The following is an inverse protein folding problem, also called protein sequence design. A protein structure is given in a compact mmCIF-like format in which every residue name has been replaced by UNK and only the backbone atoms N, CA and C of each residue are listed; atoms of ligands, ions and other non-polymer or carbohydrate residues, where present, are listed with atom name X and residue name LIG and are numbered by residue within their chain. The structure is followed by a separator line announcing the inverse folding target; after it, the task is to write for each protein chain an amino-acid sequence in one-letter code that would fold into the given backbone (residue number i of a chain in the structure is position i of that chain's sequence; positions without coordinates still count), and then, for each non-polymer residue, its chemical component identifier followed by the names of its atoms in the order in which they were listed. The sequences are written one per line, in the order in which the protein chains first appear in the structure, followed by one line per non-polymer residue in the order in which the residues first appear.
data_IF_592560392114
#
_entry.id   IF_592560392114
#
_cell.length_a   1.000
_cell.length_b   1.000
_cell.length_c   1.000
_cell.angle_alpha   90.00
_cell.angle_beta   90.00
_cell.angle_gamma   90.00
#
_symmetry.space_group_name_H-M   'P 1'
#
loop_
_entity.id
_entity.type
_entity.pdbx_description
1 polymer ?
#
# COMPACT_ATOMS: atom_id res chain seq x y z
N UNK A 1 -36.17 -0.80 8.35
CA UNK A 1 -35.17 -0.20 8.09
C UNK A 1 -35.36 0.82 7.04
N UNK A 2 -34.80 1.90 7.24
CA UNK A 2 -34.75 3.00 6.15
C UNK A 2 -34.13 2.99 5.04
N UNK A 3 -34.61 3.06 4.09
CA UNK A 3 -34.15 2.88 2.53
C UNK A 3 -32.69 3.49 2.13
N UNK A 4 -32.65 4.75 2.94
CA UNK A 4 -31.24 5.30 3.04
C UNK A 4 -30.05 4.56 3.94
N UNK A 5 -30.87 4.13 4.98
CA UNK A 5 -30.12 2.99 5.64
C UNK A 5 -29.62 1.59 4.95
N UNK A 6 -30.42 1.29 4.29
CA UNK A 6 -30.24 -0.16 3.30
C UNK A 6 -28.94 0.86 2.12
N UNK A 7 -29.29 1.67 1.44
CA UNK A 7 -28.59 1.93 0.60
C UNK A 7 -27.23 2.70 0.67
N UNK A 8 -26.89 3.13 1.99
CA UNK A 8 -25.56 3.08 2.65
C UNK A 8 -24.76 2.21 2.83
N UNK A 9 -25.61 1.23 3.43
CA UNK A 9 -25.07 -0.60 3.94
C UNK A 9 -24.37 -1.00 2.77
N UNK A 10 -25.45 -0.92 1.66
CA UNK A 10 -24.79 -1.50 0.28
C UNK A 10 -23.20 -0.75 -0.17
N UNK A 11 -23.48 0.39 -0.36
CA UNK A 11 -22.58 0.92 -0.41
C UNK A 11 -21.07 0.73 0.13
N UNK A 12 -21.03 0.67 1.19
CA UNK A 12 -20.05 0.49 2.47
C UNK A 12 -19.59 -1.06 2.35
N UNK A 13 -20.75 -1.84 2.32
CA UNK A 13 -20.22 -3.59 1.49
C UNK A 13 -19.51 -3.35 0.12
N UNK A 14 -19.99 -2.72 -0.45
CA UNK A 14 -19.39 -2.75 -2.12
C UNK A 14 -17.50 -2.22 -1.90
N UNK A 15 -17.34 -1.53 -1.16
CA UNK A 15 -16.21 -1.08 -0.50
C UNK A 15 -15.45 -1.98 0.09
N UNK A 16 -15.51 -2.13 1.22
CA UNK A 16 -15.20 -3.54 1.53
C UNK A 16 -15.34 -4.98 0.56
N UNK A 17 -15.98 -4.99 -0.28
CA UNK A 17 -15.68 -6.30 -1.59
C UNK A 17 -14.29 -5.72 -2.64
N UNK A 18 -14.45 -4.47 -3.04
CA UNK A 18 -13.02 -3.67 -3.42
C UNK A 18 -11.89 -3.58 -3.19
N UNK A 19 -11.79 -3.49 -1.62
CA UNK A 19 -10.50 -3.49 -0.74
C UNK A 19 -9.99 -4.56 -0.63
N UNK A 20 -11.08 -6.11 -0.44
CA UNK A 20 -11.00 -7.12 -0.42
C UNK A 20 -10.23 -7.99 -1.57
N UNK A 21 -10.32 -7.17 -2.83
CA UNK A 21 -9.58 -7.53 -3.96
C UNK A 21 -8.11 -7.79 -3.22
N UNK A 22 -7.58 -7.16 -3.05
CA UNK A 22 -6.07 -7.16 -2.42
C UNK A 22 -5.53 -8.15 -1.97
N UNK A 23 -6.41 -9.23 -1.47
CA UNK A 23 -5.95 -10.37 -0.52
C UNK A 23 -5.41 -11.06 -2.01
N UNK A 24 -6.09 -10.87 -3.03
CA UNK A 24 -5.77 -12.14 -4.07
C UNK A 24 -4.85 -11.18 -5.37
N UNK A 25 -5.16 -9.73 -5.50
CA UNK A 25 -3.71 -8.79 -5.68
C UNK A 25 -2.31 -9.16 -5.57
N UNK A 26 -1.84 -10.07 -5.98
CA UNK A 26 -0.25 -10.46 -5.98
C UNK A 26 0.46 -9.67 -5.90
N UNK A 27 1.88 -8.95 -5.34
CA UNK A 27 2.75 -8.45 -5.77
C UNK A 27 3.42 -8.63 -7.00
N UNK A 28 3.43 -7.46 -8.17
CA UNK A 28 4.10 -7.94 -9.35
C UNK A 28 5.60 -7.90 -8.82
N UNK A 29 6.18 -7.52 -8.47
CA UNK A 29 8.11 -7.73 -8.62
C UNK A 29 7.62 -8.84 -7.83
N UNK A 30 7.96 -9.37 -7.24
CA UNK A 30 7.46 -10.92 -7.20
C UNK A 30 7.22 -11.92 -7.73
N UNK A 31 6.07 -11.76 -9.01
CA UNK A 31 5.37 -12.17 -9.55
C UNK A 31 6.27 -12.88 -10.66
N UNK A 32 7.20 -11.40 -11.23
CA UNK A 32 7.79 -10.87 -12.27
C UNK A 32 9.18 -12.00 -12.06
N UNK A 33 9.63 -12.01 -10.88
CA UNK A 33 10.77 -12.83 -10.96
C UNK A 33 10.36 -14.40 -9.96
N UNK A 34 9.28 -14.64 -10.16
CA UNK A 34 9.36 -16.18 -10.36
C UNK A 34 9.37 -16.41 -8.73
N UNK A 35 9.13 -15.64 -8.03
CA UNK A 35 8.75 -15.85 -6.68
C UNK A 35 7.66 -17.38 -6.29
N UNK A 36 7.61 -18.19 -5.81
CA UNK A 36 6.86 -19.26 -5.39
C UNK A 36 5.70 -18.61 -4.17
N UNK A 37 4.17 -18.95 -4.65
CA UNK A 37 3.45 -18.59 -3.89
C UNK A 37 3.55 -17.25 -3.37
N UNK A 38 3.95 -15.86 -3.69
CA UNK A 38 4.24 -14.17 -3.23
C UNK A 38 2.68 -13.84 -2.51
N UNK A 39 3.61 -12.87 -1.88
CA UNK A 39 2.53 -12.51 -1.00
C UNK A 39 1.57 -11.48 -1.10
N UNK A 40 0.45 -11.07 -1.29
CA UNK A 40 -0.96 -10.63 -1.58
C UNK A 40 -0.39 -8.75 -1.29
N UNK A 41 -0.78 -7.52 -1.94
CA UNK A 41 -0.54 -6.38 -1.25
C UNK A 41 -1.15 -6.19 0.25
N UNK A 42 -2.37 -6.63 0.19
CA UNK A 42 -3.16 -7.17 1.69
C UNK A 42 -1.91 -7.58 3.01
N UNK A 43 -0.91 -8.54 2.24
CA UNK A 43 -0.01 -8.86 3.52
C UNK A 43 0.85 -7.81 4.02
N UNK A 44 1.20 -6.96 2.37
CA UNK A 44 2.43 -5.98 2.71
C UNK A 44 1.76 -4.98 3.93
N UNK A 45 0.99 -4.53 3.26
CA UNK A 45 0.10 -3.39 4.05
C UNK A 45 -0.32 -3.95 5.56
N UNK A 46 -0.39 -5.26 5.70
CA UNK A 46 -0.55 -5.61 6.80
C UNK A 46 0.99 -5.45 7.67
N UNK A 47 1.90 -5.93 7.35
CA UNK A 47 3.24 -6.18 8.09
C UNK A 47 3.50 -4.41 8.12
N UNK A 48 3.49 -3.97 6.90
CA UNK A 48 3.81 -2.27 7.64
C UNK A 48 2.73 -2.06 9.13
N UNK A 49 1.67 -2.03 8.59
CA UNK A 49 0.98 -1.59 10.04
C UNK A 49 1.37 -2.13 11.34
N UNK A 50 2.04 -3.22 11.32
CA UNK A 50 2.61 -3.53 12.48
C UNK A 50 3.82 -3.14 12.71
N UNK A 51 4.68 -2.35 11.76
CA UNK A 51 6.51 -1.80 11.78
C UNK A 51 5.31 -0.64 12.63
N UNK A 52 4.66 0.31 12.36
CA UNK A 52 4.22 1.52 12.82
C UNK A 52 3.58 1.22 13.97
N UNK A 53 3.64 0.29 14.91
CA UNK A 53 3.30 0.21 16.08
C UNK A 53 4.84 0.13 17.12
N UNK A 54 5.91 -0.09 16.27
CA UNK A 54 7.14 -0.21 16.90
C UNK A 54 7.56 1.17 17.14
N UNK A 55 6.99 1.91 16.37
CA UNK A 55 7.49 3.69 16.58
C UNK A 55 7.55 4.09 17.95
N UNK A 56 8.59 4.52 18.84
CA UNK A 56 8.75 5.47 19.91
C UNK A 56 8.43 6.60 19.88
N UNK A 57 7.91 7.43 21.02
CA UNK A 57 8.05 8.76 21.09
C UNK A 57 9.25 9.50 20.72
N UNK A 58 10.32 9.17 20.58
CA UNK A 58 11.65 10.39 20.19
C UNK A 58 11.47 10.54 19.23
N UNK A 59 10.56 9.62 17.79
CA UNK A 59 10.50 10.00 16.65
C UNK A 59 9.84 11.32 16.23
N UNK A 60 8.98 11.57 16.89
CA UNK A 60 7.67 12.67 16.80
C UNK A 60 6.81 13.04 16.00
N UNK A 61 6.73 11.49 15.66
CA UNK A 61 5.33 10.95 14.55
C UNK A 61 4.42 10.67 15.14
N UNK A 62 3.46 11.11 14.47
CA UNK A 62 1.87 10.39 14.96
C UNK A 62 1.64 9.00 14.59
N UNK A 63 2.00 8.03 15.62
CA UNK A 63 1.98 6.54 14.95
C UNK A 63 0.34 6.33 14.85
N UNK A 64 -1.09 6.89 14.85
CA UNK A 64 -1.90 6.44 14.55
C UNK A 64 -2.02 6.69 12.97
N UNK A 65 -1.37 7.93 12.89
CA UNK A 65 -1.54 8.77 11.08
C UNK A 65 -0.46 7.59 10.69
N UNK A 66 0.82 7.10 11.26
CA UNK A 66 1.42 6.52 9.95
C UNK A 66 0.51 5.21 9.97
N UNK A 67 -0.03 4.37 11.08
CA UNK A 67 -0.62 2.83 10.76
C UNK A 67 -1.90 3.35 9.84
N UNK A 68 -2.32 4.58 9.94
CA UNK A 68 -3.75 5.07 8.71
C UNK A 68 -3.32 4.80 7.17
N UNK A 69 -2.03 5.54 7.16
CA UNK A 69 -1.61 5.71 5.59
C UNK A 69 -0.62 4.64 5.05
N UNK A 70 -0.23 3.67 6.40
CA UNK A 70 0.19 2.07 5.58
C UNK A 70 -1.24 1.49 5.42
N UNK A 71 -1.93 1.40 5.86
CA UNK A 71 -3.31 0.17 5.36
C UNK A 71 -4.30 1.29 4.23
N UNK A 72 -3.40 2.55 3.79
CA UNK A 72 -4.42 3.38 2.84
C UNK A 72 -3.42 3.44 1.53
N UNK A 73 -2.48 3.17 1.53
CA UNK A 73 -1.34 3.68 0.67
C UNK A 73 -1.29 2.73 -1.17
N UNK A 74 -1.48 1.96 -0.84
CA UNK A 74 -2.16 0.96 -1.99
C UNK A 74 -3.21 0.74 -2.00
N UNK A 75 -4.09 1.36 -1.51
CA UNK A 75 -5.35 0.57 -1.80
C UNK A 75 -6.17 0.72 -3.03
N UNK A 76 -5.68 2.07 -3.90
CA UNK A 76 -5.81 2.06 -5.56
C UNK A 76 -5.80 0.90 -6.25
N UNK A 77 -4.42 -0.51 -5.31
CA UNK A 77 -4.23 -1.19 -6.06
C UNK A 77 -5.72 -2.25 -6.21
N UNK A 78 -6.25 -2.11 -5.56
CA UNK A 78 -7.77 -3.10 -5.62
C UNK A 78 -8.66 -2.54 -6.59
N UNK A 79 -8.12 -2.27 -7.24
CA UNK A 79 -8.80 -1.62 -8.74
C UNK A 79 -8.06 -1.74 -9.77
N UNK A 80 -6.61 -0.91 -10.00
CA UNK A 80 -5.59 -0.96 -10.80
C UNK A 80 -4.75 -2.17 -11.04
N UNK A 81 -4.60 -2.74 -9.84
CA UNK A 81 -3.48 -3.66 -10.18
C UNK A 81 -2.34 -3.12 -9.41
N UNK A 82 -1.33 -3.80 -8.73
CA UNK A 82 0.13 -3.77 -8.35
C UNK A 82 0.88 -3.19 -9.96
N UNK A 83 0.80 -2.03 -10.05
CA UNK A 83 2.12 -1.42 -11.44
C UNK A 83 3.37 -1.67 -10.90
N UNK A 84 4.13 -2.34 -11.86
CA UNK A 84 5.67 -2.92 -11.63
C UNK A 84 6.06 -1.55 -12.46
N UNK A 85 7.47 -1.19 -12.36
CA UNK A 85 8.31 -0.49 -13.69
C UNK A 85 8.15 -0.79 -14.62
N UNK A 86 8.35 -2.09 -14.86
CA UNK A 86 8.53 -3.39 -16.33
C UNK A 86 7.34 -3.08 -17.21
N UNK A 87 6.05 -3.07 -16.94
CA UNK A 87 4.85 -2.62 -17.54
C UNK A 87 5.30 -1.33 -18.40
N UNK A 88 6.74 -0.50 -17.86
CA UNK A 88 6.07 0.83 -19.15
C UNK A 88 5.37 2.18 -18.92
N UNK A 89 4.36 1.89 -17.11
CA UNK A 89 3.21 3.01 -17.42
C UNK A 89 4.25 3.73 -16.88
N UNK A 90 3.61 5.25 -17.43
CA UNK A 90 4.46 6.57 -16.33
C UNK A 90 3.72 7.34 -15.44
N UNK A 91 4.76 7.31 -14.38
CA UNK A 91 4.30 8.01 -13.29
C UNK A 91 3.15 9.08 -12.83
N UNK A 92 3.15 9.57 -14.13
CA UNK A 92 1.68 10.23 -14.58
C UNK A 92 0.37 9.64 -14.57
N UNK A 93 0.68 8.35 -15.47
CA UNK A 93 -0.46 7.51 -15.66
C UNK A 93 -0.89 6.79 -14.63
N UNK A 94 0.17 5.88 -14.29
CA UNK A 94 -0.26 5.60 -13.29
C UNK A 94 -0.64 6.40 -11.83
N UNK A 95 -0.08 7.34 -11.43
CA UNK A 95 -0.80 8.72 -10.23
C UNK A 95 -2.40 8.89 -10.78
N UNK A 96 -2.72 9.23 -11.98
CA UNK A 96 -4.00 9.24 -12.22
C UNK A 96 -4.85 7.96 -12.25
N UNK A 97 -4.40 6.95 -13.23
CA UNK A 97 -5.42 5.48 -12.85
C UNK A 97 -5.54 5.15 -11.38
N UNK A 98 -4.87 5.41 -10.41
CA UNK A 98 -4.84 5.27 -8.90
C UNK A 98 -5.67 6.49 -8.10
N UNK A 99 -5.73 7.85 -8.41
CA UNK A 99 -6.38 8.82 -8.40
C UNK A 99 -7.84 8.40 -8.52
N UNK A 100 -8.28 7.90 -9.76
CA UNK A 100 -9.35 7.92 -10.04
C UNK A 100 -10.02 6.59 -9.59
N UNK A 101 -9.65 5.60 -9.25
CA UNK A 101 -9.64 4.24 -8.53
C UNK A 101 -9.88 4.87 -7.13
N UNK A 102 -9.19 5.22 -5.89
CA UNK A 102 -9.53 6.35 -4.85
C UNK A 102 -10.35 7.02 -4.78
N UNK A 103 -10.74 8.17 -5.80
CA UNK A 103 -11.97 8.29 -5.90
C UNK A 103 -13.18 7.52 -6.21
N UNK A 104 -13.28 6.50 -6.68
CA UNK A 104 -14.17 5.66 -7.22
C UNK A 104 -14.83 5.11 -5.38
N UNK A 105 -13.37 4.71 -5.14
CA UNK A 105 -14.16 3.82 -3.74
C UNK A 105 -14.34 4.83 -2.68
N UNK A 106 -13.67 5.68 -2.26
CA UNK A 106 -14.45 6.37 -1.00
C UNK A 106 -15.59 7.55 -1.17
N UNK A 107 -16.02 7.37 -3.04
CA UNK A 107 -17.19 7.98 -3.15
C UNK A 107 -18.85 7.17 -2.57
N UNK A 108 -18.50 5.51 -2.31
CA UNK A 108 -18.82 4.59 -1.71
C UNK A 108 -18.66 5.02 0.01
N UNK A 109 -18.45 5.64 0.76
CA UNK A 109 -18.25 6.11 2.13
C UNK A 109 -19.38 6.94 2.18
N UNK A 110 -19.31 7.15 3.64
CA UNK A 110 -19.98 8.28 4.55
C UNK A 110 -19.01 9.74 4.25
N UNK A 111 -19.39 11.02 3.58
CA UNK A 111 -18.42 11.79 2.92
C UNK A 111 -17.31 12.15 4.01
N UNK A 112 -17.67 12.06 4.89
CA UNK A 112 -16.49 12.59 5.97
C UNK A 112 -15.36 11.51 5.99
N UNK A 113 -15.21 9.98 5.91
CA UNK A 113 -14.50 8.91 5.99
C UNK A 113 -13.91 9.05 4.78
N UNK A 114 -14.94 9.18 3.47
CA UNK A 114 -14.11 9.06 1.95
C UNK A 114 -12.97 10.35 2.33
N UNK A 115 -13.85 11.62 2.54
CA UNK A 115 -12.43 12.74 2.31
C UNK A 115 -11.29 12.27 3.60
N UNK A 116 -11.50 11.44 4.85
CA UNK A 116 -10.40 11.05 4.81
C UNK A 116 -9.09 10.23 4.63
N UNK A 117 -10.03 9.07 3.39
CA UNK A 117 -9.39 8.04 3.45
C UNK A 117 -8.14 8.67 2.04
N UNK A 118 -9.17 9.59 1.28
CA UNK A 118 -8.83 10.31 0.29
C UNK A 118 -7.56 11.30 0.14
N UNK A 119 -7.58 11.50 1.71
CA UNK A 119 -6.63 12.56 1.76
C UNK A 119 -5.19 12.26 2.85
N UNK A 120 -5.60 10.89 3.30
CA UNK A 120 -4.25 9.69 3.63
C UNK A 120 -3.90 9.30 2.18
N UNK A 121 -4.72 9.05 1.29
CA UNK A 121 -3.61 8.69 0.07
C UNK A 121 -2.75 9.87 -0.57
N UNK A 122 -3.64 10.85 -0.49
CA UNK A 122 -2.99 11.98 -1.09
C UNK A 122 -1.72 12.87 -0.40
N UNK A 123 -1.48 12.52 0.85
CA UNK A 123 -0.44 12.39 1.96
C UNK A 123 0.81 11.53 1.62
N UNK A 124 0.58 10.58 1.57
CA UNK A 124 1.36 9.26 0.96
C UNK A 124 1.96 9.68 0.17
N UNK A 125 0.87 9.86 -1.15
CA UNK A 125 1.68 10.11 -2.71
C UNK A 125 2.76 11.58 -2.79
N UNK A 126 2.40 12.56 -2.16
CA UNK A 126 2.70 14.16 -2.27
C UNK A 126 3.97 13.77 -1.72
N UNK A 127 4.42 12.66 -0.63
CA UNK A 127 5.43 12.77 0.72
C UNK A 127 5.84 13.84 1.07
N UNK A 128 4.53 14.73 1.62
CA UNK A 128 5.18 16.32 2.39
C UNK A 128 5.40 16.04 3.85
N UNK A 129 4.83 15.36 4.96
CA UNK A 129 4.62 15.16 6.08
C UNK A 129 5.82 14.29 6.46
N UNK A 130 6.15 14.12 7.73
CA UNK A 130 7.08 13.47 8.36
C UNK A 130 6.98 12.09 8.48
N UNK A 131 5.21 11.70 8.61
CA UNK A 131 4.75 10.73 8.70
C UNK A 131 4.58 9.94 7.05
N UNK A 132 4.17 10.66 6.25
CA UNK A 132 3.81 9.83 5.11
C UNK A 132 5.88 9.56 4.52
N UNK A 133 6.56 9.85 4.49
CA UNK A 133 7.89 10.26 4.29
C UNK A 133 8.88 8.86 5.14
N UNK A 134 7.96 8.88 6.37
CA UNK A 134 8.55 7.47 7.53
C UNK A 134 7.98 6.38 6.91
N UNK A 135 6.61 6.47 6.33
CA UNK A 135 6.18 5.27 5.87
C UNK A 135 6.30 5.03 4.86
N UNK A 136 6.71 5.96 3.73
CA UNK A 136 7.75 5.29 2.71
C UNK A 136 8.52 4.88 2.69
N UNK A 137 9.80 4.59 3.72
CA UNK A 137 10.76 4.73 4.47
C UNK A 137 10.38 2.84 4.80
N UNK A 138 9.51 2.65 5.44
CA UNK A 138 8.91 1.19 5.72
C UNK A 138 8.32 0.60 4.94
N UNK A 139 8.03 0.71 3.81
CA UNK A 139 7.26 0.38 2.23
C UNK A 139 8.89 -0.24 1.56
N UNK A 140 9.34 0.27 1.54
CA UNK A 140 10.79 0.11 0.70
C UNK A 140 11.63 -0.92 1.92
N UNK A 141 11.79 -1.18 3.60
CA UNK A 141 12.23 -1.49 4.14
C UNK A 141 11.39 -3.35 4.16
N UNK A 142 9.83 -2.97 4.34
CA UNK A 142 9.13 -4.29 3.72
C UNK A 142 9.52 -5.40 2.96
N UNK A 143 9.52 -4.50 1.94
CA UNK A 143 9.88 -5.27 0.39
C UNK A 143 11.54 -5.77 0.29
N UNK A 144 12.70 -5.02 0.88
CA UNK A 144 13.92 -5.93 1.06
C UNK A 144 13.86 -6.70 1.94
N UNK A 145 12.84 -6.54 2.88
CA UNK A 145 12.84 -7.76 4.51
C UNK A 145 12.15 -9.01 3.90
N UNK A 146 11.41 -8.58 2.75
CA UNK A 146 10.89 -9.65 1.77
C UNK A 146 11.67 -10.16 1.48
N UNK A 147 11.77 -9.50 0.27
CA UNK A 147 13.26 -10.27 -0.54
C UNK A 147 14.06 -11.20 -0.02
N UNK A 148 15.00 -10.87 1.17
CA UNK A 148 15.88 -11.48 2.06
C UNK A 148 15.10 -12.67 2.19
N UNK A 149 14.16 -13.01 2.82
CA UNK A 149 13.05 -13.87 3.32
C UNK A 149 12.99 -15.29 2.38
N UNK A 150 12.37 -14.63 1.03
CA UNK A 150 12.00 -15.22 -0.24
C UNK A 150 13.26 -15.99 -0.30
N UNK A 151 14.80 -15.13 -0.85
CA UNK A 151 15.81 -15.54 -0.64
C UNK A 151 16.51 -17.21 -0.15
N UNK A 152 15.82 -16.65 1.54
CA UNK A 152 16.03 -17.67 2.19
C UNK A 152 15.33 -18.87 2.08
N UNK A 153 13.72 -18.75 2.16
CA UNK A 153 12.94 -20.22 1.69
C UNK A 153 13.25 -20.71 0.45
N UNK A 154 13.47 -20.14 -0.30
CA UNK A 154 13.76 -20.94 -1.76
C UNK A 154 14.94 -20.96 -2.08
N UNK A 155 16.08 -21.16 -1.26
CA UNK A 155 17.62 -21.36 -1.41
C UNK A 155 18.00 -20.82 -2.66
N UNK A 156 17.93 -19.36 -2.77
CA UNK A 156 18.22 -19.03 -4.48
C UNK A 156 18.58 -17.34 -4.04
N UNK A 157 19.93 -17.83 -2.87
CA UNK A 157 19.87 -16.68 -2.52
C UNK A 157 21.57 -15.21 -3.26
N UNK A 158 20.54 -14.16 -3.55
CA UNK A 158 21.24 -13.07 -4.17
C UNK A 158 20.49 -13.17 -5.45
N UNK A 159 19.63 -13.77 -5.65
CA UNK A 159 18.40 -13.81 -6.74
C UNK A 159 17.77 -12.33 -7.04
N UNK A 160 17.63 -11.61 -5.81
CA UNK A 160 16.86 -10.71 -6.02
C UNK A 160 17.40 -9.59 -5.43
N UNK A 161 18.65 -9.34 -5.36
CA UNK A 161 19.65 -8.37 -5.45
C UNK A 161 19.35 -6.97 -5.94
N UNK A 162 18.36 -7.09 -6.85
CA UNK A 162 17.75 -5.77 -7.78
C UNK A 162 16.71 -4.88 -6.65
N UNK A 163 16.20 -5.38 -5.69
CA UNK A 163 15.39 -5.19 -4.78
C UNK A 163 16.00 -4.27 -3.61
N UNK A 164 17.34 -4.95 -3.02
CA UNK A 164 18.75 -4.26 -2.48
C UNK A 164 19.00 -2.99 -3.27
N UNK A 165 19.29 -2.81 -4.30
CA UNK A 165 20.15 -1.94 -5.01
C UNK A 165 18.72 -0.98 -5.23
N UNK A 166 17.45 -1.43 -5.40
CA UNK A 166 16.38 0.01 -5.52
C UNK A 166 16.36 0.64 -4.26
N UNK A 167 17.08 0.18 -3.43
CA UNK A 167 16.65 1.26 -2.06
C UNK A 167 17.61 1.79 -1.69
N UNK A 168 18.90 1.11 -1.93
CA UNK A 168 20.06 2.32 -1.88
C UNK A 168 20.38 3.56 -2.08
N UNK A 169 20.82 4.03 -0.75
CA UNK A 169 21.04 6.01 -0.36
C UNK A 169 18.87 6.32 -0.42
N UNK A 170 18.17 5.72 -0.48
CA UNK A 170 17.12 6.43 -0.36
C UNK A 170 16.12 6.26 0.67
N UNK A 171 16.80 5.41 1.56
CA UNK A 171 16.43 5.97 3.25
C UNK A 171 16.67 7.22 3.75
N UNK A 172 15.55 7.75 4.48
CA UNK A 172 15.93 8.97 4.95
C UNK A 172 17.10 8.62 6.15
N UNK A 173 18.48 9.82 6.48
CA UNK A 173 19.04 10.20 7.23
C UNK A 173 18.51 10.65 8.72
#
# INVERSE_FOLDING_TARGET
MDDRVKSQTCNILQFIHITGKLKDTQRTGWVENGVCEPESVADHMYRMAVMTMLITNKEGLNKERCMKLAIVHDLAEAIVGDVSPSQGISDEEKHRQEKDAITKMTSLLPKEIGLEISQLYEEYEARQTNEAKFVKDLDMFDMIAQAHEYEKKEQRKGDLQTFFNSTAGRFRE
#
